data_IF_396185338990
#
_entry.id   IF_396185338990
#
_cell.length_a   1.000
_cell.length_b   1.000
_cell.length_c   1.000
_cell.angle_alpha   90.00
_cell.angle_beta   90.00
_cell.angle_gamma   90.00
#
_symmetry.space_group_name_H-M   'P 1'
#
loop_
_entity.id
_entity.type
_entity.pdbx_description
1 polymer ?
#
# COMPACT_ATOMS: atom_id res chain seq x y z
N UNK A 1 -27.64 81.57 6.73
CA UNK A 1 -26.48 82.26 6.04
C UNK A 1 -25.00 81.63 6.45
N UNK A 2 -24.51 80.62 5.72
CA UNK A 2 -23.06 80.36 5.99
C UNK A 2 -23.06 79.01 6.69
N UNK A 3 -23.48 77.64 6.36
CA UNK A 3 -22.63 77.32 5.22
C UNK A 3 -21.02 76.89 5.80
N UNK A 4 -20.70 75.21 5.32
CA UNK A 4 -19.19 74.97 5.15
C UNK A 4 -18.71 74.80 6.43
N UNK A 5 -17.78 73.12 6.75
CA UNK A 5 -17.33 72.11 6.01
C UNK A 5 -17.45 70.75 6.98
N UNK A 6 -17.37 70.03 6.67
CA UNK A 6 -17.45 68.17 7.09
C UNK A 6 -15.73 67.66 6.31
N UNK A 7 -15.06 67.22 7.35
CA UNK A 7 -14.17 66.68 6.52
C UNK A 7 -14.11 65.24 6.61
N UNK A 8 -14.53 64.74 5.63
CA UNK A 8 -14.95 63.35 4.93
C UNK A 8 -13.24 62.78 5.67
N UNK A 9 -13.52 61.34 6.47
CA UNK A 9 -12.23 60.74 6.74
C UNK A 9 -12.70 59.28 7.11
N UNK A 10 -13.15 58.61 5.88
CA UNK A 10 -13.72 57.10 5.50
C UNK A 10 -12.50 56.30 5.46
N UNK A 11 -12.02 55.89 6.70
CA UNK A 11 -11.12 54.89 6.99
C UNK A 11 -11.84 53.69 6.40
N UNK A 12 -11.15 53.40 5.47
CA UNK A 12 -11.45 51.91 4.91
C UNK A 12 -10.68 50.75 5.62
N UNK A 13 -11.18 50.30 7.27
CA UNK A 13 -10.65 49.19 7.32
C UNK A 13 -11.25 48.16 6.82
N UNK A 14 -9.74 47.94 5.74
CA UNK A 14 -10.21 46.19 5.14
C UNK A 14 -10.04 45.45 6.29
N UNK A 15 -10.93 44.57 6.76
CA UNK A 15 -11.12 43.36 7.33
C UNK A 15 -10.63 42.17 6.16
N UNK A 16 -9.11 42.11 5.93
CA UNK A 16 -8.94 40.97 5.31
C UNK A 16 -9.07 39.80 6.27
N UNK A 17 -10.15 39.30 5.89
CA UNK A 17 -10.74 37.79 6.12
C UNK A 17 -9.36 37.39 5.61
N UNK A 18 -8.60 36.38 6.53
CA UNK A 18 -7.62 35.70 6.31
C UNK A 18 -8.40 34.48 6.22
N UNK A 19 -8.80 34.08 4.63
CA UNK A 19 -9.23 32.55 4.89
C UNK A 19 -7.99 31.72 4.88
N UNK A 20 -7.88 31.50 5.59
CA UNK A 20 -6.93 30.40 6.09
C UNK A 20 -7.58 29.34 5.26
N UNK A 21 -7.59 29.10 4.16
CA UNK A 21 -7.57 27.66 3.25
C UNK A 21 -6.66 27.09 3.53
N UNK A 22 -6.75 25.89 4.70
CA UNK A 22 -6.43 24.93 4.53
C UNK A 22 -6.10 24.09 3.70
N UNK A 23 -5.15 23.80 2.95
CA UNK A 23 -5.12 23.31 2.00
C UNK A 23 -5.37 21.56 2.57
N UNK A 24 -6.75 21.35 2.01
CA UNK A 24 -7.24 20.18 2.28
C UNK A 24 -7.85 19.49 0.74
N UNK A 25 -6.75 20.09 -0.48
CA UNK A 25 -6.81 19.47 -1.87
C UNK A 25 -5.36 19.08 -2.31
N UNK A 26 -4.59 17.89 -1.99
CA UNK A 26 -3.50 16.92 -2.68
C UNK A 26 -3.01 15.98 -1.59
N UNK A 27 -3.91 15.19 -0.85
CA UNK A 27 -2.87 13.97 -0.47
C UNK A 27 -4.16 12.85 -0.86
N UNK A 28 -3.54 12.71 -2.42
CA UNK A 28 -4.71 11.80 -2.95
C UNK A 28 -4.18 10.39 -3.67
N UNK A 29 -2.80 10.36 -3.76
CA UNK A 29 -2.18 9.24 -4.04
C UNK A 29 -0.96 8.39 -3.31
N UNK A 30 -0.52 9.24 -2.29
CA UNK A 30 0.33 8.78 -1.11
C UNK A 30 0.18 8.28 -0.04
N UNK A 31 0.63 7.41 0.54
CA UNK A 31 0.23 6.82 2.12
C UNK A 31 0.76 8.24 3.39
N UNK A 32 0.38 8.47 4.22
CA UNK A 32 0.07 9.15 5.23
C UNK A 32 1.50 8.60 5.68
N UNK A 33 2.34 9.68 6.47
CA UNK A 33 3.85 10.06 7.29
C UNK A 33 3.30 8.78 8.79
N UNK A 34 2.32 8.98 8.96
CA UNK A 34 1.89 8.41 10.13
C UNK A 34 1.25 6.58 9.59
N UNK A 35 1.53 6.17 8.66
CA UNK A 35 1.67 5.33 8.03
C UNK A 35 2.87 4.56 7.27
N UNK A 36 3.72 3.93 8.07
CA UNK A 36 5.41 3.27 8.21
C UNK A 36 5.08 2.07 6.62
N UNK A 37 4.56 2.89 5.54
CA UNK A 37 4.45 1.73 4.14
C UNK A 37 5.83 1.08 3.95
N UNK A 38 5.87 -0.02 3.27
CA UNK A 38 7.13 -0.83 3.40
C UNK A 38 7.86 0.05 1.91
N UNK A 39 9.31 0.52 2.02
CA UNK A 39 9.89 1.08 1.15
C UNK A 39 10.49 0.42 0.21
N UNK A 40 11.09 0.52 -1.19
CA UNK A 40 11.87 0.01 -1.56
C UNK A 40 13.54 0.05 -0.63
N UNK A 41 14.27 0.89 -0.15
CA UNK A 41 15.15 0.76 0.43
C UNK A 41 15.05 -0.48 1.50
N UNK A 42 13.68 -0.80 2.00
CA UNK A 42 14.36 -1.89 2.83
C UNK A 42 13.96 -3.42 2.85
N UNK A 43 14.23 -3.47 1.67
CA UNK A 43 14.05 -4.66 0.51
C UNK A 43 15.84 -5.53 0.09
N UNK A 44 16.64 -4.56 0.85
CA UNK A 44 18.09 -5.13 1.44
C UNK A 44 18.84 -5.67 -0.34
N UNK A 45 18.52 -4.99 -1.60
CA UNK A 45 18.36 -5.55 -2.90
C UNK A 45 18.07 -6.81 -2.94
N UNK A 46 17.21 -7.04 -2.58
CA UNK A 46 16.81 -8.52 -2.94
C UNK A 46 16.42 -8.47 -4.32
N UNK A 47 17.05 -9.40 -5.41
CA UNK A 47 16.90 -10.04 -6.84
C UNK A 47 16.39 -11.67 -7.07
N UNK A 48 15.28 -12.15 -7.38
CA UNK A 48 14.51 -13.21 -7.49
C UNK A 48 15.61 -13.96 -8.12
N UNK A 49 15.77 -15.24 -7.46
CA UNK A 49 16.80 -16.12 -8.01
C UNK A 49 15.90 -16.43 -9.92
N UNK A 50 16.43 -17.09 -10.87
CA UNK A 50 16.41 -17.49 -12.08
C UNK A 50 15.30 -18.61 -11.70
N UNK A 51 13.86 -18.28 -12.97
CA UNK A 51 13.66 -17.90 -13.58
C UNK A 51 13.05 -16.63 -13.72
N UNK A 52 12.92 -16.00 -12.44
CA UNK A 52 11.85 -14.55 -12.58
C UNK A 52 13.35 -13.56 -12.80
N UNK A 53 12.30 -12.24 -13.39
CA UNK A 53 12.83 -11.51 -13.63
C UNK A 53 13.66 -10.74 -12.69
N UNK A 54 14.68 -10.35 -12.93
CA UNK A 54 15.24 -9.39 -11.74
C UNK A 54 14.74 -7.55 -11.41
N UNK A 55 13.76 -7.58 -11.73
CA UNK A 55 12.67 -6.04 -11.94
C UNK A 55 11.46 -6.65 -11.87
N UNK A 56 10.52 -5.72 -10.83
CA UNK A 56 9.16 -6.08 -10.51
C UNK A 56 8.72 -5.15 -12.13
N UNK A 57 7.63 -5.39 -11.98
CA UNK A 57 6.97 -4.73 -13.11
C UNK A 57 6.83 -2.93 -12.76
N UNK A 58 6.40 -1.64 -13.49
CA UNK A 58 6.98 -0.97 -13.44
C UNK A 58 5.77 -0.50 -12.72
N UNK A 59 6.56 0.31 -11.71
CA UNK A 59 5.63 1.10 -10.30
C UNK A 59 5.92 0.01 -9.30
N UNK A 60 6.39 -0.91 -9.17
CA UNK A 60 6.36 -1.96 -7.95
C UNK A 60 8.10 -2.62 -7.63
N UNK A 61 8.22 -3.12 -6.67
CA UNK A 61 9.78 -3.42 -6.30
C UNK A 61 9.39 -4.50 -5.72
N UNK A 62 10.85 -5.86 -5.88
CA UNK A 62 10.79 -7.35 -4.77
C UNK A 62 10.91 -6.63 -3.85
N UNK A 63 10.41 -7.57 -2.83
CA UNK A 63 10.07 -7.16 -1.35
C UNK A 63 10.37 -8.79 -0.43
N UNK A 64 11.78 -9.39 0.45
CA UNK A 64 11.61 -9.88 1.04
C UNK A 64 12.72 -11.21 0.65
N UNK A 65 13.04 -12.57 0.56
CA UNK A 65 13.88 -13.01 0.53
C UNK A 65 14.39 -14.67 -0.85
N UNK A 66 14.84 -15.45 -1.20
CA UNK A 66 14.28 -16.53 -1.99
C UNK A 66 13.56 -17.16 -1.45
N UNK A 67 13.87 -17.39 -0.06
CA UNK A 67 12.80 -18.34 0.68
C UNK A 67 10.68 -17.80 0.47
N UNK A 68 11.12 -16.26 0.55
CA UNK A 68 9.49 -15.76 0.25
C UNK A 68 9.55 -14.92 -0.06
N UNK A 69 8.98 -13.74 -0.85
CA UNK A 69 9.14 -12.77 -1.65
C UNK A 69 7.48 -12.19 -1.83
N UNK A 70 7.36 -11.02 -2.46
CA UNK A 70 6.07 -10.19 -3.28
C UNK A 70 6.61 -8.86 -4.10
N UNK A 71 5.66 -8.58 -5.11
CA UNK A 71 5.96 -7.50 -5.31
C UNK A 71 4.97 -6.41 -4.51
N UNK A 72 5.50 -5.22 -4.32
CA UNK A 72 5.00 -4.04 -3.48
C UNK A 72 5.01 -2.43 -4.24
N UNK A 73 3.83 -2.01 -4.50
CA UNK A 73 3.92 -0.77 -5.04
C UNK A 73 5.03 0.37 -4.18
N UNK A 74 5.81 0.70 -5.21
CA UNK A 74 7.26 1.81 -5.04
C UNK A 74 6.02 3.04 -4.19
N UNK A 75 5.13 3.66 -4.25
CA UNK A 75 4.22 4.74 -3.19
C UNK A 75 3.93 3.97 -1.87
N UNK A 76 3.26 2.75 -2.16
CA UNK A 76 3.11 1.87 -0.47
C UNK A 76 1.90 2.15 -0.50
N UNK A 77 0.88 2.21 -2.04
CA UNK A 77 -0.17 2.25 -1.52
C UNK A 77 -1.17 1.16 -2.22
N UNK A 78 -1.88 0.58 -2.23
CA UNK A 78 -3.06 -0.13 -2.30
C UNK A 78 -4.34 0.61 -2.50
N UNK A 79 -5.12 0.45 -3.87
CA UNK A 79 -6.28 1.16 -4.36
C UNK A 79 -7.75 -0.13 -3.95
N UNK A 80 -8.17 0.34 -3.31
CA UNK A 80 -9.57 -0.85 -3.09
C UNK A 80 -9.38 -1.60 -2.23
N UNK A 81 -10.62 -1.90 -1.62
CA UNK A 81 -10.53 -3.02 -0.55
C UNK A 81 -10.12 -4.51 -0.73
N UNK A 82 -10.46 -5.19 -2.06
CA UNK A 82 -9.68 -6.41 -2.86
C UNK A 82 -8.87 -6.30 -3.61
N UNK A 83 -7.76 -7.16 -3.40
CA UNK A 83 -6.83 -7.28 -3.68
C UNK A 83 -6.33 -8.89 -3.95
N UNK A 84 -5.81 -8.75 -5.01
CA UNK A 84 -4.97 -10.45 -5.56
C UNK A 84 -3.51 -10.45 -4.79
N UNK A 85 -3.16 -10.68 -4.40
CA UNK A 85 -1.76 -11.01 -3.73
C UNK A 85 -0.90 -12.56 -4.41
N UNK A 86 0.40 -12.44 -4.84
CA UNK A 86 0.75 -13.27 -5.02
C UNK A 86 2.61 -13.31 -4.27
N UNK A 87 2.53 -14.51 -3.56
CA UNK A 87 3.86 -14.91 -3.04
C UNK A 87 4.54 -15.92 -4.28
N UNK A 88 5.75 -15.51 -4.00
CA UNK A 88 6.58 -16.45 -4.99
C UNK A 88 7.51 -17.04 -3.79
N UNK A 89 8.24 -18.50 -4.45
CA UNK A 89 9.36 -19.03 -3.33
C UNK A 89 9.98 -19.71 -4.24
N UNK A 90 11.39 -19.99 -4.40
CA UNK A 90 12.46 -20.74 -4.75
C UNK A 90 12.03 -22.69 -4.86
N UNK A 91 11.83 -23.31 -5.68
CA UNK A 91 11.48 -24.09 -5.79
C UNK A 91 10.37 -24.39 -5.65
N UNK A 92 9.13 -23.69 -5.32
CA UNK A 92 7.66 -23.63 -5.54
C UNK A 92 7.42 -24.59 -6.50
N UNK A 93 6.41 -25.26 -7.04
CA UNK A 93 6.03 -26.59 -7.88
C UNK A 93 4.68 -26.34 -7.57
N UNK A 94 3.82 -25.68 -8.89
CA UNK A 94 2.49 -25.94 -8.62
C UNK A 94 1.81 -27.39 -9.18
N UNK A 95 2.34 -28.32 -9.71
CA UNK A 95 2.12 -29.65 -10.06
C UNK A 95 2.34 -30.33 -8.94
N UNK A 96 2.46 -30.66 -7.92
CA UNK A 96 2.80 -30.86 -6.60
C UNK A 96 2.04 -30.22 -5.26
N UNK A 97 2.03 -28.85 -5.83
CA UNK A 97 1.34 -28.36 -4.60
C UNK A 97 0.34 -26.68 -5.19
N UNK A 98 -0.60 -27.44 -5.92
CA UNK A 98 -1.97 -26.92 -6.69
C UNK A 98 -2.83 -25.85 -5.73
N UNK A 99 -2.52 -26.17 -4.27
CA UNK A 99 -3.17 -25.55 -3.74
C UNK A 99 -2.34 -25.14 -2.01
N UNK A 100 -1.30 -24.16 -2.49
CA UNK A 100 -0.27 -24.23 -1.41
C UNK A 100 -1.35 -23.81 0.09
N UNK A 101 -0.14 -24.27 1.09
CA UNK A 101 -0.47 -23.97 2.44
C UNK A 101 -0.10 -22.58 2.64
N UNK A 102 -0.66 -21.64 1.59
CA UNK A 102 -0.28 -20.09 2.30
C UNK A 102 -0.83 -19.65 2.86
N UNK A 103 -0.79 -18.70 4.15
CA UNK A 103 -2.28 -18.23 4.82
C UNK A 103 -1.02 -16.61 4.88
N UNK A 104 -2.52 -15.82 4.41
CA UNK A 104 -2.03 -14.42 4.81
C UNK A 104 -3.12 -13.93 5.42
N UNK A 105 -2.41 -13.29 6.94
CA UNK A 105 -3.45 -12.51 7.74
C UNK A 105 -2.47 -11.04 7.36
N UNK A 106 -3.81 -9.85 8.55
CA UNK A 106 -3.68 -8.81 8.39
C UNK A 106 -4.27 -7.94 9.58
N UNK A 107 -3.56 -7.17 10.18
CA UNK A 107 -3.94 -5.76 11.20
C UNK A 107 -3.62 -4.83 11.11
N UNK A 108 -4.68 -3.77 11.17
CA UNK A 108 -5.04 -2.69 10.75
C UNK A 108 -4.17 -1.39 11.72
N UNK A 109 -3.11 -1.03 11.54
CA UNK A 109 -2.03 -0.22 12.68
C UNK A 109 -2.78 1.35 13.01
N UNK A 110 -3.65 1.98 12.52
CA UNK A 110 -3.82 3.46 12.42
C UNK A 110 -5.40 3.17 13.22
N UNK A 111 -5.96 2.17 13.19
CA UNK A 111 -7.49 2.48 14.10
C UNK A 111 -7.59 0.95 14.32
N UNK A 112 -8.83 0.42 15.25
CA UNK A 112 -9.28 -0.65 15.25
C UNK A 112 -9.86 -1.06 14.03
N UNK A 113 -9.68 -2.40 13.93
CA UNK A 113 -10.11 -3.12 12.45
C UNK A 113 -10.45 -4.89 13.09
N UNK A 114 -11.53 -5.18 12.41
CA UNK A 114 -11.43 -6.79 11.82
C UNK A 114 -10.22 -7.17 11.26
N UNK A 115 -9.65 -8.55 11.50
CA UNK A 115 -8.63 -9.15 10.98
C UNK A 115 -8.78 -8.96 9.19
N UNK A 116 -7.65 -8.63 8.68
CA UNK A 116 -7.93 -9.23 7.04
C UNK A 116 -8.16 -10.42 6.71
N UNK A 117 -9.38 -10.85 5.89
CA UNK A 117 -10.18 -11.70 5.04
C UNK A 117 -9.28 -12.27 4.50
N UNK A 118 -8.71 -13.25 4.10
CA UNK A 118 -8.29 -14.06 3.20
C UNK A 118 -8.81 -15.26 2.44
N UNK A 119 -9.42 -15.53 1.31
CA UNK A 119 -9.22 -16.72 0.52
C UNK A 119 -8.58 -18.03 1.12
N UNK A 120 -8.88 -18.91 0.41
CA UNK A 120 -7.94 -20.21 0.58
C UNK A 120 -6.55 -19.60 -0.85
N UNK A 121 -5.58 -20.06 -0.61
CA UNK A 121 -4.66 -19.75 -1.84
C UNK A 121 -4.34 -21.19 -2.85
N UNK A 122 -4.77 -20.61 -4.13
CA UNK A 122 -4.51 -21.42 -5.49
C UNK A 122 -3.00 -21.09 -6.19
N UNK A 123 -2.66 -21.56 -7.34
CA UNK A 123 -1.21 -20.90 -7.66
C UNK A 123 -1.69 -20.46 -9.07
N UNK A 124 -0.93 -19.52 -9.77
CA UNK A 124 -0.74 -18.59 -11.09
C UNK A 124 0.65 -18.82 -12.17
N UNK A 125 0.56 -18.69 -12.49
CA UNK A 125 1.88 -17.77 -13.14
C UNK A 125 2.40 -16.70 -14.62
N UNK A 126 3.05 -16.16 -14.95
CA UNK A 126 3.36 -15.31 -15.95
C UNK A 126 3.78 -16.05 -16.52
N UNK A 127 4.81 -17.46 -16.23
CA UNK A 127 4.96 -18.11 -17.20
C UNK A 127 5.39 -19.38 -16.96
N UNK A 128 5.13 -20.94 -17.49
CA UNK A 128 5.01 -22.16 -17.10
C UNK A 128 6.54 -22.47 -15.51
N UNK A 129 7.81 -21.44 -16.06
CA UNK A 129 8.52 -21.95 -15.26
C UNK A 129 8.64 -20.53 -13.97
N UNK A 130 7.27 -19.52 -13.86
CA UNK A 130 7.58 -18.14 -13.16
C UNK A 130 6.35 -18.80 -12.65
N UNK A 131 6.12 -19.03 -11.52
CA UNK A 131 5.18 -19.91 -10.71
C UNK A 131 5.07 -19.28 -9.35
N UNK A 132 3.78 -18.80 -9.15
CA UNK A 132 3.46 -17.88 -7.30
C UNK A 132 1.85 -18.86 -6.85
N UNK A 133 2.47 -18.63 -5.56
CA UNK A 133 0.95 -18.72 -4.84
C UNK A 133 0.19 -17.38 -4.92
N UNK A 134 -1.07 -17.64 -5.44
CA UNK A 134 -1.82 -16.78 -5.42
C UNK A 134 -3.40 -16.73 -4.08
N UNK A 135 -3.44 -15.74 -3.55
CA UNK A 135 -4.58 -15.64 -2.93
C UNK A 135 -5.19 -14.23 -2.87
N UNK A 136 -6.80 -14.28 -2.96
CA UNK A 136 -7.62 -13.09 -2.83
C UNK A 136 -7.90 -12.45 -1.22
N UNK A 137 -7.72 -11.70 -0.98
CA UNK A 137 -7.45 -10.90 0.15
C UNK A 137 -8.82 -9.76 -0.17
N UNK A 138 -9.35 -9.12 1.33
CA UNK A 138 -10.32 -8.64 1.45
C UNK A 138 -9.98 -7.91 2.35
N UNK A 139 -9.80 -6.34 2.82
CA UNK A 139 -9.57 -5.07 4.00
C UNK A 139 -11.28 -5.34 4.35
N UNK A 140 -11.33 -4.92 5.53
CA UNK A 140 -12.67 -4.81 6.06
C UNK A 140 -12.80 -3.19 6.31
N UNK A 141 -11.67 -2.70 5.95
CA UNK A 141 -11.77 -0.72 5.77
C UNK A 141 -10.80 -0.28 5.42
N UNK A 142 -10.30 0.79 4.65
CA UNK A 142 -9.57 1.79 4.14
C UNK A 142 -8.53 1.75 5.48
N UNK A 143 -6.93 2.14 5.41
CA UNK A 143 -6.10 3.09 6.43
C UNK A 143 -5.01 1.88 6.13
N UNK A 144 -4.37 2.35 7.42
CA UNK A 144 -2.52 1.31 7.20
C UNK A 144 -2.56 -0.28 7.93
N UNK A 145 -2.38 -0.88 7.27
CA UNK A 145 -2.24 -2.50 7.33
C UNK A 145 -1.06 -2.56 7.31
N UNK A 146 -0.68 -3.71 8.39
CA UNK A 146 0.54 -4.60 8.58
C UNK A 146 -0.51 -6.05 8.17
N UNK A 147 0.39 -6.76 7.22
CA UNK A 147 0.20 -7.81 6.52
C UNK A 147 1.40 -9.22 6.36
N UNK A 148 0.87 -9.97 6.93
CA UNK A 148 1.68 -11.13 6.88
C UNK A 148 1.35 -12.24 5.91
N UNK A 149 2.38 -12.50 5.16
CA UNK A 149 2.17 -14.45 4.25
C UNK A 149 3.07 -15.31 5.35
N UNK A 150 2.82 -16.23 5.74
CA UNK A 150 3.29 -17.58 6.20
C UNK A 150 3.01 -18.68 5.21
N UNK A 151 3.90 -18.95 4.82
CA UNK A 151 4.38 -20.12 4.12
C UNK A 151 5.00 -21.12 4.23
N UNK A 152 5.08 -22.29 4.82
CA UNK A 152 6.08 -23.04 5.09
C UNK A 152 6.68 -22.85 6.76
N UNK A 153 7.79 -22.24 6.83
CA UNK A 153 8.98 -21.94 8.01
C UNK A 153 9.25 -20.66 8.02
N UNK A 154 8.47 -20.43 6.77
CA UNK A 154 9.35 -18.84 6.44
C UNK A 154 7.90 -17.62 6.73
N UNK A 155 8.18 -16.82 6.79
CA UNK A 155 6.94 -15.44 7.07
C UNK A 155 7.70 -14.41 6.43
N UNK A 156 6.71 -13.01 5.45
CA UNK A 156 6.67 -12.01 5.14
C UNK A 156 6.24 -11.25 5.47
N UNK A 157 6.42 -10.07 6.84
CA UNK A 157 5.48 -9.07 6.80
C UNK A 157 5.80 -7.71 6.30
N UNK A 158 5.33 -6.68 5.61
CA UNK A 158 5.17 -5.44 4.73
C UNK A 158 4.23 -5.03 5.24
N UNK A 159 4.01 -3.61 5.24
CA UNK A 159 2.55 -2.65 5.35
C UNK A 159 2.64 -1.88 4.44
N UNK A 160 1.17 -1.45 3.87
CA UNK A 160 0.78 -0.60 2.99
C UNK A 160 -0.53 0.06 3.61
N UNK A 161 -0.42 1.50 2.74
CA UNK A 161 -1.72 1.99 2.98
C UNK A 161 -2.34 1.82 1.64
N UNK A 162 -4.36 1.30 2.12
CA UNK A 162 -5.08 1.16 1.71
C UNK A 162 -6.05 2.37 1.40
N UNK A 163 -6.42 2.91 0.12
CA UNK A 163 -7.25 3.85 -0.34
C UNK A 163 -8.20 3.87 -1.34
N UNK A 164 -9.23 4.76 -1.44
CA UNK A 164 -9.80 4.38 -2.77
C UNK A 164 -9.33 4.20 -4.12
#
# INVERSE_FOLDING_TARGET
>A
MFMLVLPLLILLSLWQASLAQGSATARLDGAPETCPVTKPYQASLFVPPSPYPPKASAGDFWFGSDRLWTALPVNGTWRGLRQKLAFYREGYDWHTEPQPRLKVTGKRLDSPAPPLLSDHATYGWAKPEQTAMVTGINFPMLGCWEITGHYQDDELTFVVWVAK
#
